data_IF_211897281541
#
_entry.id   IF_211897281541
#
_cell.length_a   1.000
_cell.length_b   1.000
_cell.length_c   1.000
_cell.angle_alpha   90.00
_cell.angle_beta   90.00
_cell.angle_gamma   90.00
#
_symmetry.space_group_name_H-M   'P 1'
#
loop_
_entity.id
_entity.type
_entity.pdbx_description
1 polymer ?
#
# COMPACT_ATOMS: atom_id res chain seq x y z
N UNK A 1 1.13 -10.01 22.20
CA UNK A 1 0.67 -8.99 21.36
C UNK A 1 1.77 -8.02 20.70
N UNK A 2 2.70 -7.95 19.93
CA UNK A 2 3.85 -6.85 19.68
C UNK A 2 3.11 -6.12 19.15
N UNK A 3 3.18 -4.91 20.08
CA UNK A 3 2.59 -3.15 19.40
C UNK A 3 3.16 -2.58 18.64
N UNK A 4 4.41 -3.39 18.12
CA UNK A 4 5.65 -2.82 17.26
C UNK A 4 4.68 -2.84 15.39
N UNK A 5 4.29 -4.34 15.32
CA UNK A 5 3.70 -5.03 14.47
C UNK A 5 2.49 -4.37 14.33
N UNK A 6 1.98 -4.11 14.96
CA UNK A 6 0.68 -3.76 14.65
C UNK A 6 0.49 -2.07 13.90
N UNK A 7 1.55 -1.68 14.70
CA UNK A 7 1.47 -0.16 13.87
C UNK A 7 2.82 -0.09 12.60
N UNK A 8 2.67 -1.09 12.07
CA UNK A 8 3.51 -1.23 10.70
C UNK A 8 2.74 -0.43 9.18
N UNK A 9 2.93 0.08 8.84
CA UNK A 9 2.26 0.28 7.44
C UNK A 9 2.49 -1.33 6.40
N UNK A 10 3.55 -1.97 6.06
CA UNK A 10 3.46 -3.31 5.84
C UNK A 10 2.55 -4.28 6.62
N UNK A 11 2.48 -4.45 8.16
CA UNK A 11 1.58 -4.87 8.48
C UNK A 11 0.28 -4.68 8.16
N UNK A 12 -0.33 -3.54 8.28
CA UNK A 12 -1.76 -3.23 7.48
C UNK A 12 -2.03 -3.52 5.83
N UNK A 13 -0.51 -3.88 5.75
CA UNK A 13 -0.50 -4.09 4.38
C UNK A 13 -1.17 -5.12 3.97
N UNK A 14 0.19 -5.91 4.51
CA UNK A 14 -0.51 -7.64 5.02
C UNK A 14 -1.47 -7.74 5.33
N UNK A 15 -2.37 -7.58 6.19
CA UNK A 15 -4.00 -7.98 6.62
C UNK A 15 -4.42 -7.52 5.32
N UNK A 16 -4.50 -6.75 4.18
CA UNK A 16 -5.80 -6.62 3.54
C UNK A 16 -5.23 -7.79 2.07
N UNK A 17 -4.22 -8.47 3.00
CA UNK A 17 -4.08 -9.65 1.48
C UNK A 17 -4.55 -10.39 0.37
N UNK A 18 -5.86 -10.30 1.03
CA UNK A 18 -7.52 -10.79 0.90
C UNK A 18 -8.21 -10.02 0.08
N UNK A 19 -8.11 -9.11 0.56
CA UNK A 19 -8.97 -7.77 0.04
C UNK A 19 -9.05 -7.50 -1.44
N UNK A 20 -8.27 -7.60 -2.10
CA UNK A 20 -8.05 -7.54 -4.07
C UNK A 20 -7.02 -8.49 -4.29
N UNK A 21 -7.18 -8.98 -5.41
CA UNK A 21 -6.38 -9.23 -6.38
C UNK A 21 -6.00 -8.65 -7.99
N UNK A 22 -5.09 -8.16 -7.57
CA UNK A 22 -3.83 -8.85 -7.80
C UNK A 22 -3.22 -8.43 -6.55
N UNK A 23 -2.07 -9.11 -5.77
CA UNK A 23 -1.59 -8.94 -4.38
C UNK A 23 -0.17 -9.40 -4.43
N UNK A 24 1.17 -8.76 -4.62
CA UNK A 24 2.03 -8.96 -4.53
C UNK A 24 2.68 -9.86 -2.90
N UNK A 25 2.96 -10.62 -2.95
CA UNK A 25 3.12 -11.55 -1.66
C UNK A 25 4.47 -11.90 -1.61
N UNK A 26 5.46 -11.37 -2.61
CA UNK A 26 6.59 -11.24 -2.18
C UNK A 26 7.19 -10.17 -1.00
N UNK A 27 6.10 -9.19 -0.80
CA UNK A 27 6.01 -8.45 0.47
C UNK A 27 5.87 -9.40 1.85
N UNK A 28 4.91 -9.87 1.84
CA UNK A 28 4.86 -10.73 2.78
C UNK A 28 6.19 -11.97 3.40
N UNK A 29 6.73 -11.99 2.25
CA UNK A 29 8.16 -12.51 2.73
C UNK A 29 8.71 -11.99 3.46
N UNK A 30 9.22 -10.90 2.59
CA UNK A 30 10.10 -9.48 3.25
C UNK A 30 9.84 -9.58 4.60
N UNK A 31 8.82 -8.79 5.30
CA UNK A 31 7.86 -8.48 6.19
C UNK A 31 8.18 -9.96 7.16
N UNK A 32 8.08 -11.05 6.91
CA UNK A 32 8.36 -12.42 7.78
C UNK A 32 9.91 -12.04 7.79
N UNK A 33 10.80 -11.92 6.91
CA UNK A 33 12.17 -11.56 7.16
C UNK A 33 12.40 -10.54 8.39
N UNK A 34 11.85 -9.46 8.64
CA UNK A 34 11.17 -8.41 9.27
C UNK A 34 11.33 -8.71 10.63
N UNK A 35 10.41 -9.41 10.84
CA UNK A 35 9.66 -10.10 12.31
C UNK A 35 11.28 -11.13 12.80
N UNK A 36 11.92 -11.86 11.41
CA UNK A 36 12.75 -12.58 12.67
C UNK A 36 13.79 -11.54 12.85
N UNK A 37 14.15 -10.57 11.92
CA UNK A 37 15.20 -9.80 12.50
C UNK A 37 14.80 -9.24 13.81
N UNK A 38 13.66 -8.73 14.12
CA UNK A 38 12.88 -8.20 15.39
C UNK A 38 12.81 -9.24 16.41
N UNK A 39 13.63 -10.42 16.46
CA UNK A 39 13.65 -11.24 17.19
C UNK A 39 12.10 -12.36 17.84
N UNK A 40 11.08 -11.60 16.61
CA UNK A 40 9.45 -12.09 16.99
C UNK A 40 9.83 -13.72 15.70
N UNK A 41 10.33 -14.81 16.58
CA UNK A 41 10.16 -15.99 16.05
C UNK A 41 9.29 -17.17 16.26
N UNK A 42 8.37 -17.58 14.93
CA UNK A 42 7.85 -18.48 15.41
C UNK A 42 7.50 -19.76 14.32
N UNK A 43 7.37 -20.82 14.62
CA UNK A 43 7.15 -21.45 13.25
C UNK A 43 6.44 -21.18 11.79
N UNK A 44 5.37 -20.86 12.34
CA UNK A 44 4.93 -20.06 11.15
C UNK A 44 5.37 -18.79 10.45
N UNK A 45 6.18 -17.95 11.09
CA UNK A 45 7.09 -16.86 10.67
C UNK A 45 8.04 -17.34 9.79
N UNK A 46 8.84 -18.36 10.31
CA UNK A 46 10.28 -19.33 9.65
C UNK A 46 9.98 -19.68 8.38
N UNK A 47 8.57 -20.91 8.53
CA UNK A 47 7.71 -21.06 7.18
C UNK A 47 7.26 -19.93 6.47
N UNK A 48 6.73 -19.17 7.00
CA UNK A 48 6.47 -17.92 5.65
C UNK A 48 7.81 -17.32 5.26
N UNK A 49 8.69 -16.69 5.96
CA UNK A 49 10.19 -16.27 5.55
C UNK A 49 11.02 -17.46 4.41
N UNK A 50 10.36 -18.79 4.62
CA UNK A 50 11.31 -19.41 3.68
C UNK A 50 11.11 -19.26 2.06
N UNK A 51 9.68 -19.03 1.93
CA UNK A 51 9.06 -18.87 0.03
C UNK A 51 10.20 -18.03 -0.54
N UNK A 52 10.57 -18.47 -1.64
CA UNK A 52 11.33 -18.07 -2.41
C UNK A 52 10.49 -17.09 -3.35
N UNK A 53 10.67 -16.35 -3.95
CA UNK A 53 10.30 -14.81 -5.10
C UNK A 53 10.41 -15.47 -6.33
N UNK A 54 10.01 -14.78 -7.16
CA UNK A 54 8.70 -14.49 -7.26
C UNK A 54 7.58 -15.51 -6.61
N UNK A 55 6.68 -15.22 -5.69
CA UNK A 55 5.76 -16.01 -4.85
C UNK A 55 4.45 -16.37 -5.81
N UNK A 56 4.35 -17.64 -5.57
CA UNK A 56 2.77 -18.00 -6.04
C UNK A 56 1.72 -17.71 -4.89
N UNK A 57 0.86 -16.55 -5.60
CA UNK A 57 -0.40 -16.28 -4.55
C UNK A 57 -1.06 -17.49 -3.97
N UNK A 58 -1.14 -18.73 -4.58
CA UNK A 58 -1.54 -19.37 -3.94
C UNK A 58 -1.65 -20.61 -3.25
N UNK A 59 0.09 -20.66 -3.16
CA UNK A 59 1.04 -21.45 -2.40
C UNK A 59 0.70 -20.63 -1.07
N UNK A 60 1.12 -19.37 -1.20
CA UNK A 60 1.56 -18.70 0.19
C UNK A 60 0.55 -17.94 0.93
N UNK A 61 -0.49 -17.80 0.46
CA UNK A 61 -1.64 -16.89 0.81
C UNK A 61 -1.92 -18.01 2.15
N UNK A 62 -2.61 -18.92 2.63
CA UNK A 62 -2.33 -19.95 3.65
C UNK A 62 -1.31 -19.59 4.55
N UNK A 63 -0.07 -19.45 4.75
CA UNK A 63 0.88 -19.47 5.16
C UNK A 63 0.80 -18.17 6.05
N UNK A 64 0.25 -17.04 4.89
CA UNK A 64 -0.24 -15.47 5.47
C UNK A 64 -0.90 -15.11 6.38
N UNK A 65 -2.52 -16.43 6.62
CA UNK A 65 -3.49 -16.31 7.02
C UNK A 65 -2.89 -16.82 8.16
N UNK A 66 -1.86 -17.61 8.25
CA UNK A 66 -1.58 -18.45 9.90
C UNK A 66 -0.78 -17.32 11.28
N UNK A 67 0.01 -16.44 9.97
CA UNK A 67 0.82 -15.82 11.04
C UNK A 67 -0.01 -14.55 11.38
N UNK A 68 -0.85 -14.28 10.97
CA UNK A 68 -2.13 -13.02 10.92
C UNK A 68 -2.98 -13.41 12.48
N UNK A 69 -3.46 -15.11 12.07
CA UNK A 69 -4.43 -15.58 13.20
C UNK A 69 -3.46 -15.78 14.56
N UNK A 70 -1.85 -16.28 14.48
CA UNK A 70 -1.42 -16.56 15.47
C UNK A 70 -1.17 -15.05 16.38
N UNK A 71 -1.08 -14.15 15.82
CA UNK A 71 -1.09 -13.11 16.62
C UNK A 71 -2.36 -12.10 16.57
N UNK A 72 -2.89 -12.41 16.30
CA UNK A 72 -4.06 -12.19 16.76
C UNK A 72 -4.95 -10.80 15.54
N UNK A 73 -4.18 -11.25 15.09
CA UNK A 73 -4.18 -9.90 13.66
C UNK A 73 -5.62 -10.15 12.77
N UNK A 74 -6.29 -9.16 12.40
CA UNK A 74 -7.40 -9.15 11.47
C UNK A 74 -7.38 -9.10 10.08
N UNK A 75 -7.84 -9.96 9.47
CA UNK A 75 -7.69 -10.03 7.98
C UNK A 75 -8.60 -9.05 7.56
N UNK A 76 -8.40 -8.20 6.53
CA UNK A 76 -9.00 -6.39 6.19
C UNK A 76 -9.33 -7.11 4.54
N UNK A 77 -10.63 -6.79 4.86
CA UNK A 77 -11.78 -7.39 3.80
C UNK A 77 -12.34 -5.11 3.36
N UNK A 78 -12.86 -5.18 1.89
CA UNK A 78 -13.54 -4.20 1.81
C UNK A 78 -12.86 -2.85 1.97
N UNK A 79 -13.65 -1.94 2.76
CA UNK A 79 -12.97 -0.45 2.46
C UNK A 79 -12.38 -0.61 3.43
N UNK A 80 -11.50 -1.53 4.32
CA UNK A 80 -10.48 -1.41 4.84
C UNK A 80 -9.43 -1.96 4.43
N UNK A 81 -9.35 -2.98 3.72
CA UNK A 81 -8.54 -3.45 2.66
C UNK A 81 -7.72 -2.06 1.57
N UNK A 82 -8.67 -1.42 1.33
CA UNK A 82 -8.74 -0.41 -0.03
C UNK A 82 -7.87 0.61 1.19
N UNK A 83 -8.05 1.46 2.04
CA UNK A 83 -7.84 2.15 3.36
C UNK A 83 -6.34 1.91 3.63
N UNK A 84 -6.13 0.84 4.15
CA UNK A 84 -4.75 0.02 4.44
C UNK A 84 -3.74 -0.20 3.21
N UNK A 85 -4.05 -0.43 2.26
CA UNK A 85 -3.10 -0.74 1.05
C UNK A 85 -3.08 0.73 0.24
N UNK A 86 -3.91 1.48 0.26
CA UNK A 86 -3.93 3.12 0.11
C UNK A 86 -3.01 3.56 1.14
N UNK A 87 -2.92 3.43 2.10
CA UNK A 87 -2.00 4.15 3.64
C UNK A 87 -0.17 3.85 3.10
N UNK A 88 -0.15 2.73 2.73
CA UNK A 88 0.95 1.87 2.53
C UNK A 88 2.01 2.82 1.04
N UNK A 89 1.16 2.44 0.03
CA UNK A 89 1.90 3.89 -0.87
C UNK A 89 1.83 5.20 -0.71
N UNK A 90 0.99 5.51 0.40
CA UNK A 90 0.75 6.99 0.39
C UNK A 90 1.98 7.13 1.44
N UNK A 91 2.40 6.38 2.45
CA UNK A 91 3.52 6.50 2.98
C UNK A 91 4.74 6.41 2.50
N UNK A 92 5.10 5.77 1.43
CA UNK A 92 5.99 5.79 0.52
C UNK A 92 6.23 7.10 -0.23
N UNK A 93 5.66 7.35 -0.71
CA UNK A 93 5.45 9.19 -1.15
C UNK A 93 5.82 9.83 -0.12
N UNK A 94 5.31 9.96 1.00
CA UNK A 94 5.47 11.03 1.80
C UNK A 94 7.13 10.64 2.67
N UNK A 95 7.26 9.22 2.71
CA UNK A 95 8.87 9.37 2.91
C UNK A 95 9.94 9.17 2.60
N UNK A 96 9.24 9.15 1.26
CA UNK A 96 10.29 9.59 -0.34
C UNK A 96 10.93 7.92 -0.30
N UNK A 97 10.53 6.84 0.01
CA UNK A 97 11.01 5.53 -0.03
C UNK A 97 10.59 5.00 -1.44
N UNK A 98 10.04 5.63 -2.19
CA UNK A 98 9.61 4.89 -3.59
C UNK A 98 9.46 5.95 -4.75
N UNK A 99 9.92 5.49 -5.70
CA UNK A 99 9.54 6.63 -7.23
C UNK A 99 8.13 6.98 -7.33
N UNK A 100 7.73 8.42 -7.24
CA UNK A 100 6.19 9.04 -6.99
C UNK A 100 5.29 8.34 -7.77
N UNK A 101 5.62 8.25 -9.35
CA UNK A 101 4.64 7.90 -10.22
C UNK A 101 4.76 6.23 -10.28
N UNK A 102 5.39 5.14 -9.65
CA UNK A 102 5.44 3.93 -9.36
C UNK A 102 3.94 4.29 -8.51
N UNK A 103 4.28 4.85 -7.41
CA UNK A 103 3.01 4.74 -6.23
C UNK A 103 1.74 5.01 -7.08
N UNK A 104 2.05 6.59 -7.82
CA UNK A 104 0.70 6.73 -8.51
C UNK A 104 -0.38 5.66 -9.20
N UNK A 105 0.33 4.80 -9.56
CA UNK A 105 -0.23 3.81 -10.55
C UNK A 105 -0.68 3.01 -9.82
N UNK A 106 -0.24 2.52 -8.70
CA UNK A 106 -0.49 1.82 -7.37
C UNK A 106 -1.90 2.46 -7.20
N UNK A 107 -1.78 3.28 -6.84
CA UNK A 107 -2.80 4.05 -6.38
C UNK A 107 -4.21 4.18 -7.42
N UNK A 108 -3.74 4.59 -8.58
CA UNK A 108 -4.66 4.60 -9.18
C UNK A 108 -5.49 3.23 -9.76
N UNK A 109 -4.60 2.23 -9.87
CA UNK A 109 -5.40 1.28 -9.77
C UNK A 109 -6.26 0.70 -8.64
N UNK A 110 -5.64 1.21 -7.33
CA UNK A 110 -6.52 1.14 -6.53
C UNK A 110 -8.05 1.26 -6.68
N UNK A 111 -8.01 2.52 -6.67
CA UNK A 111 -9.23 3.44 -7.14
C UNK A 111 -10.23 3.28 -8.12
N UNK A 112 -9.59 2.36 -9.24
CA UNK A 112 -9.81 1.78 -10.29
C UNK A 112 -11.28 0.41 -9.88
N UNK A 113 -9.75 -0.27 -9.24
CA UNK A 113 -10.50 -1.65 -8.49
C UNK A 113 -11.53 -1.20 -7.07
N UNK A 114 -11.71 -0.13 -6.43
CA UNK A 114 -12.33 -0.02 -5.05
C UNK A 114 -13.69 1.10 -5.98
N UNK A 115 -13.98 0.66 -7.23
CA UNK A 115 -15.11 1.66 -8.29
C UNK A 115 -14.99 3.06 -7.83
N UNK A 116 -13.71 3.91 -7.61
CA UNK A 116 -13.57 5.30 -7.64
C UNK A 116 -13.48 5.40 -6.32
N UNK A 117 -13.46 5.27 -5.11
CA UNK A 117 -13.70 5.21 -3.84
C UNK A 117 -13.17 7.02 -3.58
N UNK A 118 -13.60 7.60 -2.96
CA UNK A 118 -13.39 9.41 -3.54
C UNK A 118 -12.05 9.73 -2.29
N UNK A 119 -11.64 8.95 -1.45
CA UNK A 119 -10.14 9.10 -0.97
C UNK A 119 -8.97 8.76 -1.46
N UNK A 120 -8.95 8.10 -2.42
CA UNK A 120 -8.28 7.65 -3.70
C UNK A 120 -8.34 8.42 -4.78
N UNK A 121 -9.25 8.94 -4.81
CA UNK A 121 -9.19 9.23 -6.67
C UNK A 121 -8.44 10.28 -6.98
N UNK A 122 -8.29 11.71 -5.93
CA UNK A 122 -7.00 12.59 -5.81
C UNK A 122 -5.26 11.88 -6.66
N UNK A 123 -5.04 10.81 -6.26
CA UNK A 123 -3.92 10.11 -7.13
C UNK A 123 -4.61 9.21 -8.26
N UNK A 124 -5.10 9.21 -8.42
CA UNK A 124 -6.41 8.80 -9.66
C UNK A 124 -5.84 10.03 -10.83
N UNK A 125 -6.05 10.89 -10.58
CA UNK A 125 -6.31 12.17 -11.06
C UNK A 125 -4.74 12.73 -11.73
N UNK A 126 -3.90 12.93 -10.62
CA UNK A 126 -2.78 13.06 -10.61
C UNK A 126 -1.62 12.08 -11.33
N UNK A 127 -1.84 10.62 -11.49
CA UNK A 127 -1.50 10.03 -12.17
C UNK A 127 -1.44 10.03 -13.94
N UNK A 128 -2.46 10.36 -13.94
CA UNK A 128 -3.18 10.51 -15.66
C UNK A 128 -2.63 11.96 -15.74
N UNK A 129 -2.69 13.05 -14.91
CA UNK A 129 -2.11 14.34 -14.85
C UNK A 129 -0.49 14.42 -15.39
N UNK A 130 -0.28 12.91 -15.23
CA UNK A 130 1.95 13.24 -15.60
C UNK A 130 1.46 12.76 -17.50
N UNK A 131 1.02 11.73 -17.56
CA UNK A 131 0.85 11.35 -19.29
C UNK A 131 -0.18 12.89 -19.34
N UNK A 132 -0.98 13.37 -19.15
CA UNK A 132 -1.10 15.00 -19.97
C UNK A 132 -0.07 15.73 -20.07
N UNK A 133 0.78 16.17 -19.00
CA UNK A 133 1.92 16.53 -19.35
C UNK A 133 2.81 16.15 -20.43
N UNK A 134 3.27 14.97 -20.44
CA UNK A 134 4.66 14.74 -21.49
C UNK A 134 3.59 14.74 -22.08
N UNK A 135 2.34 14.43 -22.61
CA UNK A 135 1.93 14.58 -24.32
C UNK A 135 1.61 16.20 -24.73
N UNK A 136 1.10 16.81 -23.97
CA UNK A 136 0.33 18.04 -24.07
C UNK A 136 0.88 19.13 -23.20
N UNK A 137 2.09 18.85 -22.56
CA UNK A 137 2.66 20.42 -21.69
C UNK A 137 1.49 21.10 -20.49
N UNK A 138 0.56 20.02 -20.02
CA UNK A 138 -0.68 20.95 -19.39
C UNK A 138 -1.53 19.58 -18.97
N UNK A 139 -1.79 19.74 -17.71
CA UNK A 139 -3.08 19.07 -16.96
C UNK A 139 -4.03 19.36 -17.44
N UNK A 140 -5.08 18.18 -17.61
CA UNK A 140 -6.57 18.14 -17.99
C UNK A 140 -7.40 17.77 -17.26
N UNK A 141 -6.77 16.76 -16.08
CA UNK A 141 -7.18 15.64 -14.93
C UNK A 141 -7.32 16.95 -13.25
N UNK A 142 -5.70 17.48 -13.26
CA UNK A 142 -5.76 18.03 -12.08
C UNK A 142 -5.01 19.46 -12.49
N UNK A 143 -5.95 20.50 -12.41
CA UNK A 143 -5.47 21.86 -12.26
C UNK A 143 -4.65 22.55 -11.56
N UNK A 144 -3.85 23.54 -12.51
CA UNK A 144 -2.34 24.18 -12.28
C UNK A 144 -1.07 22.76 -11.83
N UNK A 145 -1.62 22.36 -12.36
CA UNK A 145 -0.01 21.41 -11.98
C UNK A 145 0.57 20.86 -13.39
N UNK A 146 1.92 20.90 -13.39
CA UNK A 146 3.15 21.15 -14.04
C UNK A 146 4.03 20.18 -14.34
N UNK A 147 4.97 20.22 -14.66
CA UNK A 147 6.23 19.36 -14.61
C UNK A 147 7.50 19.79 -13.20
N UNK A 148 7.02 21.32 -13.14
CA UNK A 148 8.03 21.97 -11.85
C UNK A 148 6.85 21.79 -10.40
N UNK A 149 5.98 21.54 -10.71
CA UNK A 149 5.20 21.33 -8.95
C UNK A 149 4.28 20.16 -8.71
N UNK A 150 4.57 19.29 -9.64
CA UNK A 150 3.92 17.84 -9.20
C UNK A 150 4.48 17.01 -8.40
N UNK A 151 5.80 16.73 -8.07
CA UNK A 151 6.02 16.18 -7.09
C UNK A 151 5.01 16.92 -5.56
N UNK A 152 5.71 18.34 -5.83
CA UNK A 152 5.04 18.58 -4.79
C UNK A 152 3.80 19.26 -4.07
N UNK A 153 2.94 19.15 -5.48
CA UNK A 153 1.40 18.72 -5.34
C UNK A 153 1.05 17.16 -4.88
N UNK A 154 1.46 16.30 -5.49
CA UNK A 154 1.55 14.75 -5.59
C UNK A 154 1.77 14.85 -3.04
N UNK A 155 2.73 15.21 -2.88
CA UNK A 155 3.02 15.08 -2.01
C UNK A 155 1.92 16.05 -1.08
N UNK A 156 1.20 17.36 -0.93
CA UNK A 156 0.67 17.93 -0.84
C UNK A 156 -0.52 16.85 -0.51
N UNK A 157 -1.11 16.49 -0.79
CA UNK A 157 -2.30 15.43 -1.65
C UNK A 157 -2.11 14.15 -0.27
N UNK A 158 -0.86 13.67 -0.60
CA UNK A 158 -0.41 12.71 0.46
C UNK A 158 -0.20 12.98 1.87
N UNK A 159 -0.45 14.16 2.32
CA UNK A 159 -0.41 15.00 3.11
C UNK A 159 -1.57 15.13 3.75
N UNK A 160 -2.79 15.28 3.17
CA UNK A 160 -4.27 15.83 3.66
C UNK A 160 -4.34 14.36 4.00
N UNK A 161 -4.52 13.63 2.85
CA UNK A 161 -5.10 12.14 3.04
C UNK A 161 -4.72 11.53 4.67
N UNK A 162 -3.36 11.54 4.90
CA UNK A 162 -2.96 10.97 5.73
C UNK A 162 -3.81 11.68 7.01
N UNK A 163 -3.71 12.82 7.50
CA UNK A 163 -4.34 13.83 8.16
C UNK A 163 -5.54 13.21 8.50
N UNK A 164 -6.54 13.32 7.05
CA UNK A 164 -7.98 12.63 7.27
C UNK A 164 -8.05 11.30 7.65
N UNK A 165 -7.37 10.27 7.15
CA UNK A 165 -7.11 9.09 7.86
C UNK A 165 -7.39 8.60 9.20
N UNK A 166 -5.82 9.42 9.51
CA UNK A 166 -5.48 9.31 11.37
C UNK A 166 -6.57 9.75 12.19
N UNK A 167 -7.28 10.65 11.83
CA UNK A 167 -8.73 11.17 12.48
C UNK A 167 -9.85 10.31 12.52
N UNK A 168 -9.68 9.15 11.23
CA UNK A 168 -10.45 8.13 11.66
C UNK A 168 -10.05 6.81 12.37
N UNK A 169 -8.97 6.63 12.82
CA UNK A 169 -8.79 5.63 13.35
C UNK A 169 -8.62 5.65 15.05
#
# INVERSE_FOLDING_TARGET
MNILIEKSDVTWLVQSHKGFSPFNYDICVDWAIDLLQKEIVTDNIQMLSAFSKPTDAWEIKPFVSKVLKEFNLEEFEGEKAVQSRSYYYIQKIVNGENDVLSCLEKLARICVESEYEKNVYPFYLLYYSWGDLEDFKMSFHYQNVTFNNFNETVLKEAKIWIANFENLK
#
